data_IF_279819430014
#
_entry.id   IF_279819430014
#
_cell.length_a   1.000
_cell.length_b   1.000
_cell.length_c   1.000
_cell.angle_alpha   90.00
_cell.angle_beta   90.00
_cell.angle_gamma   90.00
#
_symmetry.space_group_name_H-M   'P 1'
#
loop_
_entity.id
_entity.type
_entity.pdbx_description
1 polymer ?
#
# COMPACT_ATOMS: atom_id res chain seq x y z
N UNK A 1 -13.52 12.65 -16.78
CA UNK A 1 -13.38 13.94 -15.95
C UNK A 1 -13.98 14.93 -15.11
N UNK A 2 -13.37 15.38 -14.08
CA UNK A 2 -14.01 15.43 -12.97
C UNK A 2 -14.78 16.62 -13.07
N UNK A 3 -15.62 17.65 -14.00
CA UNK A 3 -15.97 18.33 -14.06
C UNK A 3 -17.09 19.15 -13.19
N UNK A 4 -17.77 18.09 -12.29
CA UNK A 4 -18.03 18.63 -11.64
C UNK A 4 -18.09 18.95 -9.81
N UNK A 5 -16.82 18.69 -9.57
CA UNK A 5 -15.61 18.52 -8.46
C UNK A 5 -14.52 19.77 -8.78
N UNK A 6 -14.31 20.50 -10.15
CA UNK A 6 -13.42 20.85 -10.29
C UNK A 6 -13.78 22.75 -10.42
N UNK A 7 -15.11 22.65 -10.14
CA UNK A 7 -15.25 24.07 -9.56
C UNK A 7 -15.73 24.41 -8.71
N UNK A 8 -15.73 23.70 -7.92
CA UNK A 8 -15.73 23.30 -6.27
C UNK A 8 -14.13 23.59 -5.57
N UNK A 9 -13.68 22.64 -5.80
CA UNK A 9 -11.80 22.60 -5.38
C UNK A 9 -10.94 24.10 -5.45
N UNK A 10 -10.37 24.33 -4.47
CA UNK A 10 -9.30 25.26 -4.68
C UNK A 10 -7.90 24.05 -4.45
N UNK A 11 -7.02 24.05 -5.33
CA UNK A 11 -6.16 23.59 -5.24
C UNK A 11 -5.07 24.41 -4.73
N UNK A 12 -3.93 24.45 -3.55
CA UNK A 12 -3.18 25.41 -3.12
C UNK A 12 -1.83 24.05 -3.43
N UNK A 13 -0.66 24.27 -4.12
CA UNK A 13 0.45 23.87 -4.61
C UNK A 13 1.43 24.33 -3.62
N UNK A 14 2.32 23.46 -2.39
CA UNK A 14 3.27 23.74 -1.99
C UNK A 14 4.26 22.83 -2.29
N UNK A 15 5.52 24.00 -2.44
CA UNK A 15 6.57 23.78 -3.38
C UNK A 15 8.08 23.48 -2.43
N UNK A 16 7.92 24.31 -1.41
CA UNK A 16 9.17 25.00 -0.25
C UNK A 16 8.94 23.58 0.82
N UNK A 17 10.01 22.69 0.87
CA UNK A 17 10.10 21.50 1.53
C UNK A 17 10.29 21.48 3.11
N UNK A 18 10.09 22.67 3.67
CA UNK A 18 9.59 22.83 5.03
C UNK A 18 8.86 23.16 5.24
N UNK A 19 8.15 23.81 4.67
CA UNK A 19 6.46 24.19 4.08
C UNK A 19 5.43 22.52 4.10
N UNK A 20 5.88 22.03 3.00
CA UNK A 20 5.24 20.75 2.66
C UNK A 20 5.28 20.10 4.07
N UNK A 21 6.55 19.73 4.69
CA UNK A 21 6.79 19.19 5.93
C UNK A 21 5.61 19.31 7.29
N UNK A 22 5.91 20.87 7.35
CA UNK A 22 4.96 21.41 8.19
C UNK A 22 3.69 20.86 7.99
N UNK A 23 3.15 21.23 7.06
CA UNK A 23 1.84 20.88 6.23
C UNK A 23 1.47 19.33 6.24
N UNK A 24 2.37 18.12 6.13
CA UNK A 24 2.17 16.92 6.37
C UNK A 24 1.91 16.90 7.73
N UNK A 25 2.29 17.09 8.57
CA UNK A 25 3.02 16.97 9.96
C UNK A 25 1.78 17.37 10.79
N UNK A 26 1.54 18.76 10.56
CA UNK A 26 0.22 19.47 11.34
C UNK A 26 -1.09 19.47 11.03
N UNK A 27 -1.17 19.21 9.33
CA UNK A 27 -2.70 18.84 8.90
C UNK A 27 -2.47 17.96 8.04
N UNK A 28 -1.90 17.30 7.27
CA UNK A 28 -2.42 15.84 6.44
C UNK A 28 -2.49 14.68 7.81
N UNK A 29 -1.29 14.37 8.23
CA UNK A 29 -1.00 13.28 9.31
C UNK A 29 -2.20 13.30 10.19
N UNK A 30 -2.88 14.30 10.98
CA UNK A 30 -4.06 14.25 12.00
C UNK A 30 -5.36 13.91 10.81
N UNK A 31 -5.38 14.66 9.53
CA UNK A 31 -6.69 13.94 8.77
C UNK A 31 -6.46 12.93 8.55
N UNK A 32 -5.37 11.69 8.51
CA UNK A 32 -5.20 10.49 7.80
C UNK A 32 -5.83 9.87 9.31
N UNK A 33 -5.16 10.11 9.91
CA UNK A 33 -5.47 9.42 11.28
C UNK A 33 -6.75 9.67 11.86
N UNK A 34 -7.34 10.51 11.95
CA UNK A 34 -9.21 10.74 11.54
C UNK A 34 -9.59 9.86 11.21
N UNK A 35 -8.81 9.50 9.69
CA UNK A 35 -9.72 8.70 8.62
C UNK A 35 -9.95 7.51 8.93
N UNK A 36 -8.22 6.86 9.30
CA UNK A 36 -8.35 5.94 9.54
C UNK A 36 -9.02 4.77 10.97
N UNK A 37 -9.52 5.80 11.93
CA UNK A 37 -10.13 5.12 12.64
C UNK A 37 -11.63 4.76 12.34
N UNK A 38 -11.68 5.52 11.32
CA UNK A 38 -13.44 4.96 10.74
C UNK A 38 -13.07 3.38 10.19
N UNK A 39 -11.67 2.84 9.93
CA UNK A 39 -11.65 1.79 9.26
C UNK A 39 -11.60 0.74 10.52
N UNK A 40 -11.44 0.66 11.93
CA UNK A 40 -10.94 0.03 12.93
C UNK A 40 -12.09 -0.99 12.95
N UNK A 41 -13.35 -0.73 12.47
CA UNK A 41 -14.00 -2.23 12.70
C UNK A 41 -14.50 -2.47 11.37
N UNK A 42 -13.74 -2.08 10.38
CA UNK A 42 -13.64 -3.06 9.00
C UNK A 42 -12.22 -3.77 8.78
N UNK A 43 -12.83 -5.31 8.59
CA UNK A 43 -12.04 -6.05 8.55
C UNK A 43 -12.18 -6.22 6.59
N UNK A 44 -10.64 -7.64 6.83
CA UNK A 44 -10.91 -7.83 5.01
C UNK A 44 -11.71 -8.98 4.80
N UNK A 45 -12.80 -9.65 5.71
CA UNK A 45 -13.42 -10.60 5.61
C UNK A 45 -15.05 -9.80 5.37
N UNK A 46 -14.72 -8.27 5.99
CA UNK A 46 -16.43 -7.53 6.45
C UNK A 46 -16.82 -6.97 5.17
N UNK A 47 -15.86 -7.22 4.11
CA UNK A 47 -16.43 -6.28 2.78
C UNK A 47 -16.16 -7.92 1.41
N UNK A 48 -17.51 -7.22 0.78
CA UNK A 48 -17.49 -8.41 -0.35
C UNK A 48 -16.63 -8.20 -1.65
N UNK A 49 -16.16 -6.43 -1.62
CA UNK A 49 -15.01 -6.17 -2.77
C UNK A 49 -13.81 -5.54 -2.16
N UNK A 50 -12.68 -5.21 -2.48
CA UNK A 50 -11.46 -4.29 -2.84
C UNK A 50 -11.36 -3.66 -3.85
N UNK A 51 -10.58 -2.37 -3.89
CA UNK A 51 -10.27 -1.08 -4.72
C UNK A 51 -8.83 -1.43 -5.49
N UNK A 52 -8.90 -1.64 -6.54
CA UNK A 52 -7.63 -1.05 -6.82
C UNK A 52 -7.09 0.69 -6.89
N UNK A 53 -5.98 1.13 -7.17
CA UNK A 53 -5.97 2.28 -7.10
C UNK A 53 -4.63 2.87 -8.31
N UNK A 54 -4.76 3.34 -9.20
CA UNK A 54 -3.70 3.55 -10.44
C UNK A 54 -3.37 4.99 -10.44
N UNK A 55 -3.55 5.45 -9.47
CA UNK A 55 -3.30 7.20 -9.55
C UNK A 55 -1.99 7.91 -9.47
N UNK A 56 -1.17 6.49 -9.07
CA UNK A 56 0.57 6.79 -9.47
C UNK A 56 0.98 6.26 -11.22
N UNK A 57 -0.04 5.63 -11.71
CA UNK A 57 0.45 5.22 -13.50
C UNK A 57 1.60 6.32 -13.96
N UNK A 58 0.73 7.93 -13.35
CA UNK A 58 0.83 9.11 -13.72
C UNK A 58 3.08 9.05 -14.25
N UNK A 59 3.38 8.04 -12.96
CA UNK A 59 4.77 8.00 -12.55
C UNK A 59 5.55 6.67 -13.17
N UNK A 60 4.69 5.53 -12.60
CA UNK A 60 4.69 3.98 -13.07
C UNK A 60 4.01 3.77 -13.07
N UNK A 61 4.09 3.35 -14.81
CA UNK A 61 2.88 3.00 -15.39
C UNK A 61 2.27 1.70 -15.45
N UNK A 62 3.28 1.09 -14.55
CA UNK A 62 2.53 -0.15 -14.35
C UNK A 62 2.41 -0.93 -12.88
N UNK A 63 2.32 0.52 -12.04
CA UNK A 63 1.84 0.54 -10.60
C UNK A 63 0.19 0.66 -10.36
N UNK A 64 -0.26 -0.75 -9.57
CA UNK A 64 -1.64 -0.89 -9.33
C UNK A 64 -1.50 -1.22 -7.69
N UNK A 65 -2.09 -0.07 -6.80
CA UNK A 65 -2.37 -0.56 -5.41
C UNK A 65 -4.08 -1.45 -5.59
N UNK A 66 -2.99 -2.88 -4.64
CA UNK A 66 -4.98 -3.45 -4.52
C UNK A 66 -5.17 -2.82 -2.51
N UNK A 67 -6.31 -2.41 -2.28
CA UNK A 67 -6.55 -1.43 -1.31
C UNK A 67 -7.52 -2.52 -0.47
N UNK A 68 -7.69 -2.72 0.23
CA UNK A 68 -8.51 -3.29 1.68
C UNK A 68 -9.00 -2.37 2.90
N UNK A 69 -9.99 -2.79 3.55
CA UNK A 69 -9.82 -2.31 4.58
C UNK A 69 -8.73 -2.06 6.09
N UNK A 70 -8.06 -3.23 5.90
CA UNK A 70 -6.79 -3.34 6.49
C UNK A 70 -5.50 -3.41 5.72
N UNK A 71 -5.46 -2.66 4.83
CA UNK A 71 -4.30 -2.48 3.99
C UNK A 71 -4.70 -1.33 2.75
N UNK A 72 -4.54 -0.28 3.50
CA UNK A 72 -4.52 0.98 2.42
C UNK A 72 -3.47 1.11 1.50
N UNK A 73 -3.52 2.17 0.37
CA UNK A 73 -2.49 2.10 -0.49
C UNK A 73 -1.06 2.59 -0.02
N UNK A 74 -0.54 2.09 -0.68
CA UNK A 74 1.37 2.26 0.51
C UNK A 74 1.78 3.17 0.17
N UNK A 75 1.20 4.44 0.17
CA UNK A 75 1.46 5.72 0.37
C UNK A 75 1.08 6.00 1.07
N UNK A 76 -0.11 5.76 2.32
CA UNK A 76 -1.13 5.97 3.43
C UNK A 76 -2.07 7.04 3.25
N UNK A 77 -2.11 7.39 2.13
CA UNK A 77 -3.41 8.56 1.42
C UNK A 77 -4.73 7.78 0.96
N UNK A 78 -4.54 6.60 0.48
CA UNK A 78 -6.12 6.23 0.10
C UNK A 78 -6.32 4.38 0.82
N UNK A 79 -7.35 5.17 1.62
CA UNK A 79 -7.66 3.88 2.43
C UNK A 79 -8.67 3.42 1.40
N UNK A 80 -9.76 2.16 1.91
CA UNK A 80 -10.76 1.46 1.17
C UNK A 80 -12.14 2.27 1.18
N UNK A 81 -12.22 3.23 2.46
CA UNK A 81 -13.54 4.23 2.24
C UNK A 81 -13.33 5.15 0.89
N UNK A 82 -12.06 5.16 0.83
CA UNK A 82 -11.59 6.75 -0.33
C UNK A 82 -11.46 6.10 -1.57
N UNK A 83 -11.02 5.07 -1.13
CA UNK A 83 -11.06 4.11 -2.86
C UNK A 83 -13.03 4.00 -3.26
N UNK A 84 -13.55 3.26 -1.86
CA UNK A 84 -14.87 3.43 -2.66
C UNK A 84 -15.63 4.70 -3.20
N UNK A 85 -15.24 5.99 -2.15
CA UNK A 85 -16.05 6.75 -2.48
C UNK A 85 -15.36 7.40 -4.37
N UNK A 86 -14.78 7.07 -4.19
CA UNK A 86 -13.80 7.71 -5.62
C UNK A 86 -14.43 6.38 -7.04
N UNK A 87 -14.85 5.20 -6.85
CA UNK A 87 -15.81 4.31 -7.25
C UNK A 87 -16.93 4.88 -7.49
N UNK A 88 -17.67 5.56 -6.72
CA UNK A 88 -18.93 5.31 -6.52
C UNK A 88 -19.11 7.01 -7.52
N UNK A 89 -18.17 7.70 -7.14
CA UNK A 89 -17.97 9.35 -8.49
C UNK A 89 -17.86 8.82 -9.66
N UNK A 90 -16.97 7.89 -9.89
CA UNK A 90 -16.35 7.97 -11.21
C UNK A 90 -16.09 6.53 -11.20
N UNK A 91 -16.91 5.78 -12.18
CA UNK A 91 -16.62 4.30 -11.75
C UNK A 91 -15.71 3.92 -13.23
N UNK A 92 -15.31 4.88 -13.85
CA UNK A 92 -14.05 4.70 -14.77
C UNK A 92 -12.68 5.30 -14.35
N UNK A 93 -13.15 6.01 -13.43
CA UNK A 93 -11.70 6.63 -12.81
C UNK A 93 -10.60 5.73 -12.29
N UNK A 94 -9.72 6.07 -11.64
CA UNK A 94 -8.63 5.31 -10.97
C UNK A 94 -8.75 4.46 -10.01
N UNK A 95 -10.02 4.36 -8.87
CA UNK A 95 -10.16 3.42 -8.53
C UNK A 95 -11.65 2.58 -9.16
N UNK A 96 -11.13 1.19 -9.15
CA UNK A 96 -12.14 -0.25 -10.04
C UNK A 96 -12.25 -0.95 -8.76
N UNK A 97 -13.62 -1.58 -8.78
CA UNK A 97 -13.54 -2.39 -8.02
C UNK A 97 -12.71 -3.73 -8.15
N UNK A 98 -12.67 -4.17 -8.02
CA UNK A 98 -11.20 -5.90 -7.46
C UNK A 98 -12.16 -6.95 -6.37
N UNK A 99 -12.69 -7.59 -7.50
CA UNK A 99 -13.47 -9.09 -6.78
C UNK A 99 -12.40 -9.68 -5.75
N UNK A 100 -12.82 -10.71 -4.76
CA UNK A 100 -12.21 -11.35 -3.95
C UNK A 100 -12.90 -12.70 -4.18
N UNK A 101 -13.63 -13.38 -5.20
CA UNK A 101 -14.74 -14.43 -5.09
C UNK A 101 -13.83 -15.94 -4.87
N UNK A 102 -12.49 -15.68 -5.53
CA UNK A 102 -12.36 -17.21 -6.28
C UNK A 102 -11.01 -17.34 -5.52
N UNK A 103 -11.18 -17.88 -3.88
CA UNK A 103 -9.43 -17.96 -3.43
C UNK A 103 -8.76 -18.66 -3.99
N UNK A 104 -7.67 -18.52 -3.29
CA UNK A 104 -6.25 -19.44 -3.95
C UNK A 104 -6.08 -20.35 -2.43
N UNK A 105 -5.23 -19.08 -1.61
CA UNK A 105 -5.03 -19.21 -0.42
C UNK A 105 -5.16 -17.86 0.46
N UNK A 106 -6.51 -18.25 1.21
CA UNK A 106 -6.73 -16.99 2.09
C UNK A 106 -5.93 -16.57 3.00
N UNK A 107 -5.03 -16.97 3.39
CA UNK A 107 -4.01 -17.10 4.49
C UNK A 107 -2.87 -16.25 3.78
N UNK A 108 -2.31 -16.44 2.69
CA UNK A 108 -1.93 -15.86 1.78
C UNK A 108 -2.14 -14.11 0.74
N UNK A 109 -3.43 -14.02 1.04
CA UNK A 109 -4.53 -13.12 0.60
C UNK A 109 -3.94 -13.12 -0.81
N UNK A 110 -4.42 -14.60 -1.40
CA UNK A 110 -3.90 -14.78 -2.61
C UNK A 110 -5.40 -15.46 -3.45
N UNK A 111 -6.03 -14.57 -4.16
CA UNK A 111 -7.31 -14.61 -4.76
C UNK A 111 -6.83 -14.90 -6.84
N UNK A 112 -7.73 -15.84 -7.15
CA UNK A 112 -7.50 -15.24 -9.04
C UNK A 112 -8.20 -14.46 -9.62
N UNK A 113 -9.08 -13.85 -8.94
CA UNK A 113 -9.98 -12.26 -9.48
C UNK A 113 -8.98 -11.28 -8.87
N UNK A 114 -8.08 -11.08 -7.68
CA UNK A 114 -7.06 -10.53 -7.69
C UNK A 114 -5.72 -10.19 -8.65
N UNK A 115 -5.49 -11.25 -8.58
CA UNK A 115 -4.66 -12.03 -10.02
C UNK A 115 -5.13 -11.48 -11.29
N UNK A 116 -6.05 -11.26 -11.66
CA UNK A 116 -6.48 -11.23 -13.41
C UNK A 116 -6.84 -9.43 -12.92
N UNK A 117 -7.14 -8.95 -12.12
CA UNK A 117 -7.98 -7.41 -12.12
C UNK A 117 -6.37 -6.69 -12.14
N UNK A 118 -5.13 -7.49 -11.48
CA UNK A 118 -3.57 -6.62 -11.13
C UNK A 118 -3.45 -6.84 -12.62
N UNK A 119 -3.09 -7.43 -12.75
CA UNK A 119 -2.47 -8.10 -14.09
C UNK A 119 -3.27 -7.35 -15.59
N UNK A 120 -4.48 -7.09 -15.34
CA UNK A 120 -5.14 -5.89 -16.04
C UNK A 120 -4.79 -4.56 -15.86
N UNK A 121 -4.68 -4.16 -14.77
CA UNK A 121 -4.60 -2.85 -14.38
C UNK A 121 -3.04 -2.24 -14.08
N UNK A 122 -2.15 -3.54 -14.15
CA UNK A 122 -0.62 -3.45 -14.10
C UNK A 122 0.29 -3.46 -15.75
N UNK A 123 -1.07 -3.73 -16.68
CA UNK A 123 -0.37 -3.81 -18.02
C UNK A 123 -0.36 -5.02 -18.45
N UNK A 124 -0.27 -5.77 -17.66
CA UNK A 124 -0.04 -7.22 -18.21
C UNK A 124 1.76 -7.56 -16.81
N UNK A 125 2.33 -6.29 -16.40
CA UNK A 125 3.43 -6.28 -15.53
C UNK A 125 3.51 -7.06 -14.41
N UNK A 126 2.65 -7.32 -13.75
CA UNK A 126 2.44 -8.62 -12.80
C UNK A 126 1.06 -9.43 -13.20
N UNK A 127 1.57 -10.85 -12.67
CA UNK A 127 0.46 -11.54 -13.09
C UNK A 127 0.17 -12.33 -11.82
N UNK A 128 0.89 -12.11 -10.44
CA UNK A 128 0.50 -13.51 -9.42
C UNK A 128 0.50 -11.62 -8.12
N UNK A 129 0.00 -11.81 -7.28
CA UNK A 129 0.04 -10.95 -5.81
C UNK A 129 -0.29 -11.61 -4.85
N UNK A 130 -0.01 -11.44 -3.60
CA UNK A 130 -0.34 -11.76 -2.12
C UNK A 130 -0.53 -10.74 -1.22
N UNK A 131 -1.67 -10.62 -1.09
CA UNK A 131 -2.05 -9.30 0.13
C UNK A 131 -1.23 -9.63 1.42
N UNK A 132 -0.84 -10.79 2.10
CA UNK A 132 -0.38 -10.79 3.32
C UNK A 132 0.90 -11.63 3.41
N UNK A 133 1.64 -11.72 2.05
CA UNK A 133 2.68 -12.41 2.25
C UNK A 133 3.97 -11.44 2.10
N UNK A 134 5.29 -11.96 2.30
CA UNK A 134 6.41 -10.86 2.49
C UNK A 134 7.20 -11.68 1.35
N UNK A 135 6.89 -13.25 1.15
CA UNK A 135 7.67 -14.26 0.85
C UNK A 135 7.14 -14.30 -0.73
N UNK A 136 6.09 -14.66 -1.08
CA UNK A 136 5.29 -15.18 -2.40
C UNK A 136 4.45 -14.18 -3.01
N UNK A 137 5.21 -13.73 -4.21
CA UNK A 137 4.59 -13.02 -4.82
C UNK A 137 4.23 -11.49 -4.31
N UNK A 138 5.23 -10.89 -3.20
CA UNK A 138 5.04 -9.70 -2.53
C UNK A 138 4.25 -8.55 -3.89
N UNK A 139 3.51 -7.57 -3.38
CA UNK A 139 2.83 -6.60 -4.12
C UNK A 139 4.05 -5.50 -4.42
N UNK A 140 4.34 -5.10 -5.48
CA UNK A 140 5.33 -3.41 -5.53
C UNK A 140 5.33 -2.76 -5.75
N UNK A 141 5.43 -1.70 -6.23
CA UNK A 141 5.49 -0.27 -5.53
C UNK A 141 6.14 0.26 -6.13
N UNK A 142 5.38 1.68 -6.88
CA UNK A 142 6.21 3.16 -7.10
C UNK A 142 7.65 3.63 -6.57
N UNK A 143 7.45 3.28 -4.75
CA UNK A 143 8.12 3.91 -4.73
C UNK A 143 7.43 4.98 -3.18
N UNK A 144 6.31 5.41 -3.42
CA UNK A 144 5.53 6.16 -2.67
C UNK A 144 4.89 5.25 -1.18
N UNK A 145 5.82 4.47 -0.23
CA UNK A 145 5.12 4.12 0.79
C UNK A 145 5.69 4.87 2.23
N UNK A 146 5.10 4.28 3.00
CA UNK A 146 5.57 5.01 4.41
C UNK A 146 6.49 4.28 4.91
N UNK A 147 6.41 2.85 4.71
CA UNK A 147 7.64 2.03 5.44
C UNK A 147 7.91 0.75 4.45
N UNK A 148 8.97 0.37 4.46
CA UNK A 148 9.36 -0.97 3.45
C UNK A 148 9.62 -1.85 4.68
N UNK A 149 9.72 -3.25 4.69
CA UNK A 149 10.01 -4.32 5.39
C UNK A 149 11.31 -5.32 4.59
N UNK A 150 11.98 -5.66 5.37
CA UNK A 150 13.32 -6.77 4.92
C UNK A 150 13.36 -7.93 5.61
N UNK A 151 13.61 -8.76 5.00
CA UNK A 151 13.89 -10.16 5.86
C UNK A 151 15.12 -10.30 6.36
N UNK A 152 15.37 -9.86 7.40
CA UNK A 152 16.61 -10.52 8.29
C UNK A 152 16.89 -11.37 7.90
N UNK A 153 17.94 -12.43 7.34
CA UNK A 153 18.70 -13.67 7.07
C UNK A 153 19.15 -14.76 7.99
N UNK A 154 20.09 -13.78 9.01
CA UNK A 154 20.25 -14.71 10.30
C UNK A 154 18.90 -15.00 11.13
N UNK A 155 18.21 -14.09 11.94
CA UNK A 155 17.11 -14.47 12.79
C UNK A 155 16.06 -14.67 11.65
N UNK A 156 15.76 -14.43 10.48
CA UNK A 156 14.88 -15.02 9.56
C UNK A 156 13.46 -14.01 10.41
N UNK A 157 13.94 -12.92 10.99
CA UNK A 157 13.04 -11.27 11.25
C UNK A 157 12.83 -10.68 10.70
N UNK A 158 11.63 -9.65 10.63
CA UNK A 158 11.65 -8.53 10.30
C UNK A 158 12.02 -7.17 10.52
N UNK A 159 12.88 -6.85 9.84
CA UNK A 159 13.24 -5.43 9.98
C UNK A 159 12.45 -4.18 8.79
N UNK A 160 11.69 -3.40 9.99
CA UNK A 160 10.88 -2.34 8.94
C UNK A 160 11.58 -0.67 9.01
N UNK A 161 11.56 0.00 7.86
CA UNK A 161 12.05 1.10 8.34
C UNK A 161 11.02 2.04 7.35
N UNK A 162 10.43 3.31 8.68
CA UNK A 162 9.52 3.83 7.70
C UNK A 162 10.63 5.12 7.30
N UNK A 163 9.84 6.42 6.27
CA UNK A 163 10.29 6.43 4.86
C UNK A 163 11.26 7.78 5.94
N UNK A 164 11.43 8.52 6.58
CA UNK A 164 12.04 9.52 7.59
C UNK A 164 13.00 8.84 8.38
N UNK A 165 12.96 7.71 8.32
CA UNK A 165 14.61 7.10 8.97
C UNK A 165 16.02 7.50 7.98
N UNK A 166 16.91 8.11 8.44
CA UNK A 166 17.69 8.48 7.64
C UNK A 166 19.26 7.37 8.16
N UNK A 167 19.10 6.62 8.82
CA UNK A 167 20.09 5.40 9.28
C UNK A 167 20.01 4.38 8.54
N UNK A 168 21.68 3.30 8.68
CA UNK A 168 21.38 2.47 8.64
C UNK A 168 20.83 1.52 9.25
N UNK A 169 20.04 0.03 8.54
CA UNK A 169 19.35 -0.72 9.09
C UNK A 169 19.77 -1.62 9.36
N UNK A 170 19.39 -2.67 10.29
CA UNK A 170 19.90 -4.24 10.22
C UNK A 170 20.36 -4.85 8.88
N UNK A 171 20.11 -4.37 7.99
CA UNK A 171 19.97 -5.57 6.94
C UNK A 171 21.17 -4.69 6.21
N UNK A 172 21.71 -3.41 6.98
CA UNK A 172 23.11 -3.20 5.85
C UNK A 172 22.50 -2.20 5.02
N UNK A 173 21.46 -2.18 4.95
CA UNK A 173 20.96 -1.35 3.93
C UNK A 173 20.16 -0.10 4.34
N UNK A 174 20.07 1.62 3.46
CA UNK A 174 19.36 2.83 4.27
C UNK A 174 17.92 2.41 3.97
N UNK A 175 16.92 3.59 4.09
CA UNK A 175 15.79 3.11 3.36
C UNK A 175 15.77 3.46 1.44
N UNK A 176 16.15 4.21 1.26
CA UNK A 176 16.38 4.06 -0.59
C UNK A 176 17.06 3.31 -0.95
N UNK A 177 18.19 2.90 -0.61
CA UNK A 177 18.22 1.46 -0.74
C UNK A 177 17.29 -0.18 -0.71
N UNK A 178 16.89 0.18 0.43
CA UNK A 178 15.44 -1.20 0.91
C UNK A 178 14.33 -0.86 -0.49
N UNK A 179 13.89 0.41 -0.11
CA UNK A 179 13.13 1.07 -1.11
C UNK A 179 13.40 0.84 -3.01
N UNK A 180 14.52 0.47 -3.18
CA UNK A 180 14.68 0.12 -4.86
C UNK A 180 14.49 -1.40 -4.85
N UNK A 181 14.18 -2.20 -3.74
CA UNK A 181 14.19 -3.63 -4.17
C UNK A 181 12.93 -3.98 -4.51
N UNK A 182 11.77 -2.57 -4.67
CA UNK A 182 10.71 -3.61 -4.89
C UNK A 182 9.79 -2.32 -5.51
N UNK A 183 10.64 -1.61 -6.32
CA UNK A 183 10.71 -0.08 -7.06
C UNK A 183 10.11 -0.55 -8.19
N UNK A 184 9.83 0.71 -9.29
CA UNK A 184 9.35 -0.24 -10.78
C UNK A 184 8.14 -1.31 -11.40
N UNK A 185 7.61 -2.36 -10.23
CA UNK A 185 6.71 -3.23 -10.90
C UNK A 185 8.03 -4.55 -10.35
N UNK A 186 8.87 -4.70 -9.94
CA UNK A 186 9.82 -5.62 -9.11
C UNK A 186 9.17 -6.31 -7.84
N UNK A 187 8.94 -7.48 -8.42
CA UNK A 187 8.69 -8.57 -6.75
C UNK A 187 9.95 -9.00 -6.62
N UNK A 188 10.12 -8.51 -5.51
CA UNK A 188 11.33 -9.02 -4.42
C UNK A 188 10.54 -9.70 -2.91
N UNK A 189 11.15 -11.40 -3.31
CA UNK A 189 10.42 -11.89 -1.94
C UNK A 189 11.50 -11.48 -0.66
N UNK A 190 10.85 -11.04 0.21
CA UNK A 190 11.75 -10.75 1.35
C UNK A 190 12.03 -8.91 1.30
N UNK A 191 10.85 -8.36 0.33
CA UNK A 191 10.97 -6.97 0.44
C UNK A 191 9.73 -6.76 0.38
N UNK A 192 9.25 -5.46 0.85
CA UNK A 192 7.75 -5.13 0.82
C UNK A 192 7.44 -4.10 1.35
N UNK A 193 7.02 -2.61 0.95
CA UNK A 193 6.46 -1.77 0.90
C UNK A 193 5.08 -1.72 1.18
N UNK A 194 4.78 -0.58 2.08
CA UNK A 194 3.50 -0.92 2.65
C UNK A 194 2.96 0.21 3.68
N UNK A 195 1.97 1.00 3.91
CA UNK A 195 1.77 2.00 4.84
C UNK A 195 1.69 1.52 6.41
N UNK A 196 2.28 2.46 7.14
CA UNK A 196 1.74 2.41 8.49
C UNK A 196 0.34 1.65 8.94
N UNK A 197 -1.17 2.14 8.69
CA UNK A 197 -2.03 1.16 9.11
C UNK A 197 -1.46 -0.35 9.06
N UNK A 198 -1.15 -0.58 8.26
CA UNK A 198 -1.22 -2.15 7.57
C UNK A 198 -0.62 -2.64 8.39
N UNK A 199 0.87 -2.28 9.22
CA UNK A 199 1.76 -3.12 10.04
C UNK A 199 1.03 -3.23 11.24
N UNK A 200 0.18 -2.20 11.65
CA UNK A 200 -0.84 -2.88 12.92
C UNK A 200 -1.77 -3.38 12.59
N UNK A 201 -2.12 -4.49 11.30
CA UNK A 201 -3.49 -4.94 10.93
C UNK A 201 -3.43 -6.38 11.32
N UNK A 202 -3.73 -7.34 11.58
CA UNK A 202 -3.72 -8.66 11.76
C UNK A 202 -3.35 -9.40 10.67
N UNK A 203 -2.98 -8.62 9.19
CA UNK A 203 -3.06 -9.34 7.74
C UNK A 203 -1.43 -8.79 7.74
N UNK A 204 -1.18 -7.65 8.27
CA UNK A 204 0.10 -7.86 7.99
C UNK A 204 1.21 -9.18 8.63
N UNK A 205 1.81 -9.67 7.17
CA UNK A 205 2.30 -10.71 6.56
C UNK A 205 2.04 -11.82 7.33
N UNK A 206 0.70 -12.11 7.55
CA UNK A 206 -0.04 -13.11 8.15
C UNK A 206 0.62 -14.73 7.83
N UNK A 207 1.04 -14.81 6.51
CA UNK A 207 1.34 -16.26 6.31
C UNK A 207 3.09 -16.53 6.45
N UNK A 208 3.60 -15.86 7.49
CA UNK A 208 4.73 -15.38 7.85
C UNK A 208 5.23 -15.17 9.19
N UNK A 209 3.44 -15.09 9.77
CA UNK A 209 3.74 -14.62 11.37
C UNK A 209 3.50 -13.36 12.10
N UNK A 210 3.35 -12.47 10.77
CA UNK A 210 2.96 -10.82 11.38
C UNK A 210 4.00 -10.42 12.14
N UNK A 211 2.88 -9.46 12.92
CA UNK A 211 3.84 -8.84 14.13
C UNK A 211 5.02 -9.15 14.62
N UNK A 212 4.36 -10.17 15.27
CA UNK A 212 5.88 -11.09 16.38
C UNK A 212 7.10 -11.42 15.38
N UNK A 213 7.17 -11.11 14.22
CA UNK A 213 8.69 -11.57 13.41
C UNK A 213 9.10 -10.10 13.83
N UNK A 214 8.62 -9.28 13.89
CA UNK A 214 9.25 -7.87 13.98
C UNK A 214 10.94 -7.89 14.52
N UNK A 215 11.93 -7.82 14.22
CA UNK A 215 13.27 -8.14 15.32
C UNK A 215 13.40 -6.61 15.58
N UNK A 216 13.05 -5.35 14.48
CA UNK A 216 13.92 -4.01 14.58
C UNK A 216 12.80 -3.34 13.74
N UNK A 217 12.16 -2.03 14.47
CA UNK A 217 11.94 -1.02 14.01
C UNK A 217 11.95 0.46 14.80
N UNK A 218 12.20 1.23 14.20
CA UNK A 218 12.68 2.76 14.81
C UNK A 218 11.75 3.70 15.16
#
# INVERSE_FOLDING_TARGET
EFDAVVDKCEVVIYTDPEECKRIRHEVAIPIFNKRDERLDKLTDESVDVYYSCILCQAFSPSHVCVITPERLGLCGAVSWLDAKATHELDPAGPCQVVTKERPIDENLGAYEDVNEDVEKFSQGALKKVTLYSIMQDPMTSCGCFECICGIEPFSNGVVIANREYAGMTPLGMTFPEMASMTGGGVQTPGFMGHGKHFISSKKFMRAEGGIERIVWMP
#
